data_IF_695160478458
#
_entry.id   IF_695160478458
#
_cell.length_a   1.000
_cell.length_b   1.000
_cell.length_c   1.000
_cell.angle_alpha   90.00
_cell.angle_beta   90.00
_cell.angle_gamma   90.00
#
_symmetry.space_group_name_H-M   'P 1'
#
loop_
_entity.id
_entity.type
_entity.pdbx_description
1 polymer ?
#
# COMPACT_ATOMS: atom_id res chain seq x y z
N UNK A 1 -8.68 -8.20 8.69
CA UNK A 1 -7.37 -8.96 8.61
C UNK A 1 -6.83 -8.97 9.83
N UNK A 2 -5.84 -10.23 10.30
CA UNK A 2 -5.22 -10.58 11.46
C UNK A 2 -4.27 -9.34 11.36
N UNK A 3 -4.14 -9.43 12.53
CA UNK A 3 -3.30 -8.50 13.60
C UNK A 3 -1.41 -8.80 13.23
N UNK A 4 -1.76 -10.06 13.24
CA UNK A 4 -0.14 -11.28 12.73
C UNK A 4 0.08 -10.72 11.21
N UNK A 5 -1.77 -10.50 10.27
CA UNK A 5 -0.57 -10.69 9.13
C UNK A 5 -0.17 -8.77 8.50
N UNK A 6 -0.88 -8.07 9.54
CA UNK A 6 -0.93 -6.87 9.37
C UNK A 6 0.50 -6.30 9.65
N UNK A 7 1.59 -7.07 10.97
CA UNK A 7 2.57 -7.00 11.05
C UNK A 7 4.08 -7.25 10.50
N UNK A 8 3.34 -8.71 9.43
CA UNK A 8 4.41 -9.59 8.96
C UNK A 8 4.54 -8.86 7.31
N UNK A 9 3.07 -8.19 7.21
CA UNK A 9 3.26 -6.91 5.48
C UNK A 9 4.12 -6.10 6.15
N UNK A 10 3.96 -5.45 7.21
CA UNK A 10 4.72 -4.23 7.80
C UNK A 10 6.31 -4.51 7.37
N UNK A 11 6.94 -5.39 7.89
CA UNK A 11 8.20 -5.78 8.04
C UNK A 11 8.74 -5.93 6.03
N UNK A 12 7.87 -6.75 5.40
CA UNK A 12 8.47 -6.57 4.07
C UNK A 12 8.27 -5.49 3.18
N UNK A 13 7.32 -4.48 3.58
CA UNK A 13 7.13 -3.00 2.99
C UNK A 13 8.45 -2.07 3.69
N UNK A 14 9.20 -0.80 2.60
CA UNK A 14 9.89 -0.14 3.58
C UNK A 14 9.64 0.92 4.41
N UNK A 15 10.01 1.02 5.19
CA UNK A 15 10.34 1.94 6.74
C UNK A 15 9.10 2.93 6.39
N UNK A 16 8.32 3.68 6.02
CA UNK A 16 7.53 5.11 6.48
C UNK A 16 6.18 4.78 5.17
N UNK A 17 6.12 3.75 4.65
CA UNK A 17 4.98 2.91 3.39
C UNK A 17 3.83 3.05 4.16
N UNK A 18 3.69 2.58 5.52
CA UNK A 18 2.14 2.56 6.23
C UNK A 18 1.70 4.19 7.07
N UNK A 19 2.77 4.94 6.83
CA UNK A 19 2.97 6.70 7.31
C UNK A 19 1.28 6.85 6.34
N UNK A 20 1.74 6.92 4.57
CA UNK A 20 1.48 7.72 3.76
C UNK A 20 0.04 6.53 3.60
N UNK A 21 0.14 4.68 3.82
CA UNK A 21 -0.86 4.00 2.67
C UNK A 21 -0.91 3.18 4.30
N UNK A 22 -2.26 2.59 3.79
CA UNK A 22 -2.67 1.33 5.09
C UNK A 22 -3.09 0.35 4.12
N UNK A 23 -2.68 -0.57 4.45
CA UNK A 23 -3.19 -2.10 4.02
C UNK A 23 -4.58 -2.39 4.11
N UNK A 24 -4.88 -2.50 2.71
CA UNK A 24 -7.08 -2.46 2.83
C UNK A 24 -6.74 -4.36 2.82
N UNK A 25 -5.72 -5.11 2.20
CA UNK A 25 -5.90 -6.40 1.92
C UNK A 25 -5.09 -7.45 1.58
N UNK A 26 -4.40 -8.23 2.09
CA UNK A 26 -3.69 -9.23 1.20
C UNK A 26 -4.36 -10.42 0.68
N UNK A 27 -3.81 -10.66 -0.43
CA UNK A 27 -4.62 -11.56 -1.36
C UNK A 27 -3.53 -12.71 -1.68
N UNK A 28 -3.23 -14.12 -1.64
CA UNK A 28 -2.75 -14.94 -2.35
C UNK A 28 -3.10 -15.67 -3.57
N UNK A 29 -2.60 -15.57 -5.08
CA UNK A 29 -3.06 -16.35 -5.72
C UNK A 29 -2.07 -16.95 -6.74
N UNK A 30 -2.19 -18.53 -5.96
CA UNK A 30 -1.28 -19.24 -7.01
C UNK A 30 0.22 -18.93 -6.08
N UNK A 31 1.60 -18.49 -6.68
CA UNK A 31 2.41 -17.52 -7.06
C UNK A 31 2.76 -16.47 -6.74
N UNK A 32 1.52 -15.53 -6.66
CA UNK A 32 1.85 -14.07 -6.27
C UNK A 32 1.35 -14.03 -5.00
N UNK A 33 1.49 -12.87 -4.58
CA UNK A 33 1.42 -12.19 -3.15
C UNK A 33 0.94 -10.65 -3.58
N UNK A 34 -0.51 -10.83 -3.64
CA UNK A 34 -1.45 -9.30 -3.80
C UNK A 34 -1.68 -8.28 -2.92
N UNK A 35 -0.95 -7.14 -2.28
CA UNK A 35 -1.33 -6.49 -1.32
C UNK A 35 -1.84 -5.65 -1.96
N UNK A 36 -2.94 -4.73 -1.44
CA UNK A 36 -3.75 -3.53 -1.69
C UNK A 36 -3.69 -2.61 -0.41
N UNK A 37 -2.92 -1.94 -1.09
CA UNK A 37 -2.60 -0.41 -0.31
C UNK A 37 -3.52 0.78 -0.91
N UNK A 38 -4.06 1.31 0.29
CA UNK A 38 -4.71 2.96 0.02
C UNK A 38 -4.11 4.08 0.10
N UNK A 39 -4.00 4.90 -0.23
CA UNK A 39 -3.30 6.55 -0.05
C UNK A 39 -4.20 6.67 1.06
N UNK A 40 -3.75 7.00 2.42
CA UNK A 40 -4.38 7.71 3.33
C UNK A 40 -4.49 9.50 2.41
N UNK A 41 -5.60 10.07 3.06
CA UNK A 41 -6.11 11.04 2.62
C UNK A 41 -5.07 11.97 3.69
N UNK A 42 -3.89 12.34 3.76
CA UNK A 42 -3.40 12.60 4.77
C UNK A 42 -3.46 14.28 4.78
N UNK A 43 -3.03 15.45 5.26
CA UNK A 43 -2.98 16.91 4.81
C UNK A 43 -1.54 17.13 5.61
N UNK A 44 -0.34 17.24 4.40
CA UNK A 44 0.90 17.82 4.82
C UNK A 44 0.44 18.57 5.97
N UNK A 45 1.42 18.70 6.80
CA UNK A 45 1.47 19.07 8.23
C UNK A 45 1.74 21.22 8.08
N UNK A 46 0.53 21.67 7.96
CA UNK A 46 0.98 22.92 7.52
C UNK A 46 0.14 23.41 6.47
N UNK A 47 -0.72 22.56 5.92
CA UNK A 47 -2.12 22.99 4.80
C UNK A 47 -3.39 22.49 5.15
N UNK A 48 -4.23 23.63 5.51
CA UNK A 48 -5.19 23.27 5.59
C UNK A 48 -6.12 22.21 4.45
N UNK A 49 -7.24 21.37 4.95
CA UNK A 49 -7.31 20.17 3.68
C UNK A 49 -8.37 21.25 2.85
N UNK A 50 -8.45 22.21 2.90
CA UNK A 50 -8.97 23.44 2.23
C UNK A 50 -7.82 23.97 0.58
N UNK A 51 -6.89 23.43 0.92
CA UNK A 51 -5.67 23.60 -0.56
C UNK A 51 -4.91 22.35 -0.87
N UNK A 52 -5.96 21.18 -0.44
CA UNK A 52 -5.85 20.28 -1.14
C UNK A 52 -6.52 19.98 -2.49
N UNK A 53 -5.83 20.04 -3.92
CA UNK A 53 -6.50 19.80 -5.04
C UNK A 53 -6.71 18.20 -5.09
N UNK A 54 -7.71 17.22 -5.25
CA UNK A 54 -7.30 16.19 -5.43
C UNK A 54 -7.25 16.18 -7.08
N UNK A 55 -6.25 15.45 -7.58
CA UNK A 55 -5.68 14.89 -8.61
C UNK A 55 -6.71 14.19 -9.49
N UNK A 56 -7.95 13.89 -9.13
CA UNK A 56 -8.31 12.76 -9.59
C UNK A 56 -8.22 11.43 -8.84
N UNK A 57 -8.84 10.49 -9.20
CA UNK A 57 -8.58 8.65 -8.71
C UNK A 57 -7.33 8.46 -9.40
N UNK A 58 -5.86 8.11 -9.10
CA UNK A 58 -4.81 7.99 -9.59
C UNK A 58 -5.24 6.43 -10.30
N UNK A 59 -5.32 5.75 -11.08
CA UNK A 59 -4.91 4.63 -11.36
C UNK A 59 -4.46 3.82 -10.81
N UNK A 60 -5.16 2.45 -10.68
CA UNK A 60 -4.35 1.71 -9.87
C UNK A 60 -2.90 1.58 -10.30
N UNK A 61 -1.92 1.53 -9.36
CA UNK A 61 -0.65 1.25 -10.02
C UNK A 61 -0.47 -0.08 -9.41
N UNK A 62 0.36 -1.22 -10.00
CA UNK A 62 0.34 -2.25 -9.70
C UNK A 62 2.18 -2.22 -9.91
N UNK A 63 2.70 -2.42 -8.99
CA UNK A 63 4.20 -2.60 -8.69
C UNK A 63 4.60 -4.27 -8.52
N UNK A 64 5.57 -4.47 -9.18
CA UNK A 64 5.55 -5.81 -9.06
C UNK A 64 7.27 -6.08 -8.94
N UNK A 65 8.04 -5.72 -7.93
CA UNK A 65 9.45 -5.53 -8.10
C UNK A 65 10.19 -6.28 -6.77
N UNK A 66 9.07 -7.16 -5.62
CA UNK A 66 10.08 -7.77 -4.68
C UNK A 66 9.74 -9.13 -4.98
N UNK A 67 10.62 -9.89 -4.94
CA UNK A 67 10.86 -11.37 -5.41
C UNK A 67 11.02 -11.93 -3.64
N UNK A 68 10.10 -11.94 -3.41
CA UNK A 68 10.45 -11.96 -1.53
C UNK A 68 10.31 -13.50 -1.26
N UNK A 69 11.75 -14.30 -1.24
CA UNK A 69 12.05 -15.34 -0.89
C UNK A 69 11.67 -16.57 -2.27
N UNK A 70 11.84 -15.73 -3.83
CA UNK A 70 11.47 -16.16 -5.01
C UNK A 70 9.69 -16.37 -5.57
N UNK A 71 8.95 -15.24 -4.73
CA UNK A 71 7.33 -15.64 -5.17
C UNK A 71 7.48 -13.94 -5.82
N UNK A 72 6.41 -14.06 -6.73
CA UNK A 72 6.35 -12.71 -7.59
C UNK A 72 5.15 -12.04 -6.15
N UNK A 73 5.39 -10.72 -6.06
CA UNK A 73 4.89 -9.64 -5.28
C UNK A 73 4.46 -8.66 -6.02
N UNK A 74 3.10 -8.04 -5.99
CA UNK A 74 2.32 -7.34 -6.36
C UNK A 74 1.64 -6.05 -5.49
N UNK A 75 2.28 -5.00 -5.87
CA UNK A 75 1.80 -4.10 -4.57
C UNK A 75 0.69 -3.27 -5.96
N UNK A 76 -0.80 -3.45 -5.24
CA UNK A 76 -1.68 -2.22 -5.62
C UNK A 76 -1.98 -1.55 -5.31
N UNK A 77 -2.37 -0.10 -5.45
CA UNK A 77 -1.97 1.38 -4.68
C UNK A 77 -3.10 1.31 -5.56
N UNK A 78 -4.07 2.06 -4.24
CA UNK A 78 -5.46 2.76 -4.83
C UNK A 78 -5.44 4.49 -4.10
#
# INVERSE_FOLDING_TARGET
>A
MNPAEQTLVSFLLPEGILDYFEILKVAKESKELQIFLEEKNIAPSGYGITELESKGFLPEVSIQDFPIRGQKVALRIK
#
